data_IF_909608812243
#
_entry.id   IF_909608812243
#
_cell.length_a   1.000
_cell.length_b   1.000
_cell.length_c   1.000
_cell.angle_alpha   90.00
_cell.angle_beta   90.00
_cell.angle_gamma   90.00
#
_symmetry.space_group_name_H-M   'P 1'
#
loop_
_entity.id
_entity.type
_entity.pdbx_description
1 polymer ?
#
# COMPACT_ATOMS: atom_id res chain seq x y z
N UNK A 1 -38.36 3.98 -29.58
CA UNK A 1 -38.05 3.69 -28.10
C UNK A 1 -36.07 3.59 -27.94
N UNK A 2 -35.86 4.56 -27.50
CA UNK A 2 -34.13 4.51 -27.13
C UNK A 2 -33.47 3.34 -26.27
N UNK A 3 -32.83 2.40 -26.64
CA UNK A 3 -33.02 1.19 -25.61
C UNK A 3 -31.64 2.21 -24.55
N UNK A 4 -31.92 2.22 -23.42
CA UNK A 4 -30.59 2.62 -22.45
C UNK A 4 -29.53 2.01 -22.54
N UNK A 5 -27.98 2.47 -23.44
CA UNK A 5 -26.70 1.33 -23.18
C UNK A 5 -26.13 1.37 -21.56
N UNK A 6 -25.85 0.73 -21.28
CA UNK A 6 -24.79 0.59 -20.05
C UNK A 6 -23.33 1.16 -19.75
N UNK A 7 -23.11 2.23 -19.05
CA UNK A 7 -22.06 2.92 -19.34
C UNK A 7 -20.88 1.77 -18.84
N UNK A 8 -19.89 1.94 -19.29
CA UNK A 8 -19.10 0.15 -19.31
C UNK A 8 -17.75 0.88 -17.50
N UNK A 9 -17.66 1.75 -17.43
CA UNK A 9 -17.39 2.49 -16.11
C UNK A 9 -18.47 2.33 -14.86
N UNK A 10 -19.35 2.48 -14.42
CA UNK A 10 -20.28 2.05 -13.68
C UNK A 10 -21.43 1.22 -13.72
N UNK A 11 -21.44 0.89 -14.94
CA UNK A 11 -22.94 0.47 -15.13
C UNK A 11 -24.21 0.33 -15.60
N UNK A 12 -24.44 2.30 -14.64
CA UNK A 12 -25.21 3.19 -14.81
C UNK A 12 -26.18 3.11 -16.48
N UNK A 13 -27.41 3.18 -16.76
CA UNK A 13 -27.96 3.31 -17.67
C UNK A 13 -27.80 4.74 -18.51
N UNK A 14 -27.12 5.05 -19.71
CA UNK A 14 -27.20 6.14 -19.99
C UNK A 14 -28.18 6.16 -21.15
N UNK A 15 -29.07 7.20 -21.09
CA UNK A 15 -29.88 8.01 -22.65
C UNK A 15 -29.10 8.49 -23.58
N UNK A 16 -28.69 7.98 -24.92
CA UNK A 16 -27.77 8.87 -25.94
C UNK A 16 -28.29 10.27 -26.27
N UNK A 17 -27.76 11.40 -26.98
CA UNK A 17 -26.22 11.30 -27.36
C UNK A 17 -25.45 11.84 -25.99
N UNK A 18 -25.24 10.77 -24.99
CA UNK A 18 -24.76 11.85 -23.90
C UNK A 18 -22.83 11.75 -24.19
N UNK A 19 -22.04 12.31 -24.22
CA UNK A 19 -20.41 12.19 -24.80
C UNK A 19 -20.05 12.56 -23.23
N UNK A 20 -20.32 11.83 -21.88
CA UNK A 20 -19.82 11.70 -20.21
C UNK A 20 -21.54 10.82 -19.84
N UNK A 21 -21.01 9.82 -18.98
CA UNK A 21 -21.52 9.48 -18.21
C UNK A 21 -22.18 10.37 -16.90
N UNK A 22 -23.40 10.89 -16.71
CA UNK A 22 -24.01 12.13 -15.54
C UNK A 22 -23.32 11.14 -14.41
N UNK A 23 -23.73 10.01 -14.38
CA UNK A 23 -23.25 9.30 -13.10
C UNK A 23 -21.49 8.88 -12.23
N UNK A 24 -20.97 8.62 -13.11
CA UNK A 24 -19.34 8.89 -13.04
C UNK A 24 -18.38 9.43 -13.64
N UNK A 25 -19.00 10.25 -14.89
CA UNK A 25 -18.50 11.40 -15.37
C UNK A 25 -17.12 10.70 -16.30
N UNK A 26 -17.59 9.26 -16.51
CA UNK A 26 -16.73 8.42 -17.61
C UNK A 26 -17.00 8.92 -19.42
N UNK A 27 -16.13 9.55 -20.27
CA UNK A 27 -16.76 9.41 -21.03
C UNK A 27 -16.91 8.51 -22.20
N UNK A 28 -18.28 8.72 -22.59
CA UNK A 28 -18.56 7.74 -23.65
C UNK A 28 -18.00 7.93 -24.93
N UNK A 29 -17.82 7.23 -25.50
CA UNK A 29 -17.11 7.44 -26.76
C UNK A 29 -17.86 7.26 -27.96
N UNK A 30 -18.59 8.46 -27.83
CA UNK A 30 -19.51 8.48 -29.73
C UNK A 30 -18.40 7.82 -30.90
N UNK A 31 -19.04 6.64 -30.87
CA UNK A 31 -18.36 5.86 -32.13
C UNK A 31 -18.41 6.42 -33.28
N UNK A 32 -17.32 7.30 -33.74
CA UNK A 32 -17.17 7.74 -35.20
C UNK A 32 -16.03 6.71 -35.90
N UNK A 33 -16.64 5.56 -36.43
CA UNK A 33 -15.31 4.90 -36.26
C UNK A 33 -14.34 5.41 -38.23
N UNK A 34 -14.76 6.50 -38.54
CA UNK A 34 -13.76 7.08 -39.63
C UNK A 34 -12.16 7.90 -38.66
N UNK A 35 -12.84 8.36 -37.84
CA UNK A 35 -11.25 8.95 -36.94
C UNK A 35 -10.50 8.56 -36.57
N UNK A 36 -9.98 7.62 -36.77
CA UNK A 36 -8.81 6.74 -36.69
C UNK A 36 -7.08 7.65 -37.42
N UNK A 37 -6.48 8.90 -36.30
CA UNK A 37 -5.31 9.03 -36.81
C UNK A 37 -4.54 8.09 -37.00
N UNK A 38 -3.61 7.90 -38.56
CA UNK A 38 -2.73 6.98 -38.75
C UNK A 38 -1.36 7.40 -37.78
N UNK A 39 -0.98 6.18 -36.53
CA UNK A 39 0.06 6.29 -36.30
C UNK A 39 1.37 6.23 -36.72
N UNK A 40 1.67 7.47 -37.08
CA UNK A 40 3.52 7.65 -37.13
C UNK A 40 3.94 9.07 -37.54
N UNK A 41 4.41 9.47 -36.03
CA UNK A 41 5.61 10.40 -35.92
C UNK A 41 5.81 10.86 -34.33
N UNK A 42 7.00 10.52 -34.49
CA UNK A 42 8.03 11.67 -33.05
C UNK A 42 8.04 10.57 -31.68
N UNK A 43 8.86 9.80 -31.61
CA UNK A 43 9.18 9.06 -30.27
C UNK A 43 10.18 9.60 -29.47
N UNK A 44 10.04 11.47 -29.35
CA UNK A 44 11.39 12.28 -28.67
C UNK A 44 10.78 13.71 -28.51
N UNK A 45 9.17 13.70 -28.52
CA UNK A 45 8.93 15.06 -27.59
C UNK A 45 7.58 14.98 -26.70
N UNK A 46 7.27 14.01 -26.21
CA UNK A 46 6.09 13.94 -25.39
C UNK A 46 6.58 14.39 -23.79
N UNK A 47 6.08 15.62 -23.69
CA UNK A 47 6.55 15.89 -21.83
C UNK A 47 6.18 14.56 -20.88
N UNK A 48 6.51 14.30 -20.32
CA UNK A 48 6.34 12.72 -19.55
C UNK A 48 4.78 13.14 -19.08
N UNK A 49 3.91 12.00 -19.46
CA UNK A 49 2.58 11.93 -18.61
C UNK A 49 3.58 11.37 -17.16
N UNK A 50 2.72 12.13 -16.12
CA UNK A 50 2.80 11.69 -14.68
C UNK A 50 2.66 10.16 -14.43
N UNK A 51 3.43 9.19 -14.88
CA UNK A 51 3.21 8.10 -14.39
C UNK A 51 4.17 8.59 -12.99
N UNK A 52 3.88 8.36 -11.68
CA UNK A 52 4.37 8.61 -10.50
C UNK A 52 5.80 7.39 -10.70
N UNK A 53 6.79 8.29 -11.19
CA UNK A 53 8.12 7.84 -11.56
C UNK A 53 8.26 7.08 -10.38
N UNK A 54 8.10 6.95 -8.60
CA UNK A 54 8.71 6.66 -7.54
C UNK A 54 7.43 6.21 -7.13
N UNK A 55 7.88 5.09 -6.20
CA UNK A 55 6.81 4.88 -5.06
C UNK A 55 6.41 6.09 -3.68
N UNK A 56 7.54 6.77 -4.12
CA UNK A 56 7.41 8.14 -3.11
C UNK A 56 6.47 9.17 -3.15
N UNK A 57 6.90 9.27 -5.11
CA UNK A 57 5.33 10.36 -5.55
C UNK A 57 4.51 9.91 -5.51
N UNK A 58 4.26 8.60 -5.63
CA UNK A 58 2.48 8.58 -5.67
C UNK A 58 2.20 8.21 -4.44
N UNK A 59 2.78 8.05 -3.27
CA UNK A 59 2.81 8.79 -1.49
C UNK A 59 2.50 9.75 -1.68
N UNK A 60 3.62 10.82 -2.09
CA UNK A 60 3.18 12.03 -2.22
C UNK A 60 2.09 12.90 -1.91
N UNK A 61 1.53 12.18 -3.51
CA UNK A 61 -0.14 12.53 -4.38
C UNK A 61 -0.93 12.02 -3.48
N UNK A 62 -1.05 10.57 -2.64
CA UNK A 62 -2.21 9.99 -1.75
C UNK A 62 -2.16 11.24 -0.47
N UNK A 63 -0.89 11.51 0.29
CA UNK A 63 -1.14 13.13 1.23
C UNK A 63 -1.87 13.76 0.43
N UNK A 64 -1.40 14.25 -0.46
CA UNK A 64 -2.26 15.87 -0.97
C UNK A 64 -3.50 15.59 -0.98
N UNK A 65 -4.09 14.42 -1.46
CA UNK A 65 -5.64 14.35 -1.69
C UNK A 65 -6.27 14.03 -0.46
N UNK A 66 -5.30 13.36 0.76
CA UNK A 66 -5.60 13.16 2.35
C UNK A 66 -6.15 14.67 2.92
N UNK A 67 -5.20 15.78 2.57
CA UNK A 67 -5.30 16.66 2.95
C UNK A 67 -6.04 17.75 2.70
N UNK A 68 -6.16 17.48 1.28
CA UNK A 68 -7.87 18.31 0.66
C UNK A 68 -9.10 17.53 1.15
N UNK A 69 -9.15 16.55 2.00
CA UNK A 69 -10.41 16.06 2.57
C UNK A 69 -10.69 15.00 1.82
N UNK A 70 -10.29 14.60 0.57
CA UNK A 70 -10.86 13.74 -0.79
C UNK A 70 -10.00 12.02 -0.77
N UNK A 71 -10.73 11.63 0.33
CA UNK A 71 -10.40 10.18 0.85
C UNK A 71 -10.67 9.06 -0.49
N UNK A 72 -11.62 9.36 -1.02
CA UNK A 72 -12.37 8.63 -2.79
C UNK A 72 -11.07 8.69 -3.69
N UNK A 73 -10.25 10.04 -3.62
CA UNK A 73 -9.04 9.88 -4.46
C UNK A 73 -8.03 9.54 -4.12
N UNK A 74 -7.77 9.71 -3.08
CA UNK A 74 -6.55 8.94 -2.28
C UNK A 74 -6.42 7.63 -2.56
N UNK A 75 -7.48 6.51 -2.55
CA UNK A 75 -7.79 4.79 -2.79
C UNK A 75 -8.14 4.89 -4.03
N UNK A 76 -8.29 5.83 -4.85
CA UNK A 76 -8.67 5.27 -6.06
C UNK A 76 -6.55 6.03 -7.04
N UNK A 77 -6.03 6.55 -6.80
CA UNK A 77 -4.61 6.78 -6.75
C UNK A 77 -3.63 5.48 -6.29
N UNK A 78 -3.79 5.04 -5.28
CA UNK A 78 -3.68 3.76 -4.27
C UNK A 78 -3.77 2.81 -5.09
N UNK A 79 -4.91 2.16 -5.27
CA UNK A 79 -5.28 1.21 -6.24
C UNK A 79 -4.59 1.55 -7.36
N UNK A 80 -4.74 1.93 -8.39
CA UNK A 80 -3.99 2.46 -9.53
C UNK A 80 -2.40 2.39 -9.92
N UNK A 81 -1.57 2.61 -8.77
CA UNK A 81 -0.27 2.78 -8.47
C UNK A 81 -0.03 1.06 -7.67
N UNK A 82 -0.41 1.07 -6.78
CA UNK A 82 -0.18 -0.76 -5.98
C UNK A 82 -1.19 -1.51 -6.68
N UNK A 83 -2.49 -1.67 -7.46
CA UNK A 83 -3.22 -2.58 -8.20
C UNK A 83 -3.69 -3.36 -7.02
N UNK A 84 -3.95 -2.56 -5.83
CA UNK A 84 -4.59 -3.63 -4.77
C UNK A 84 -6.31 -3.63 -4.74
N UNK A 85 -6.74 -4.30 -4.12
CA UNK A 85 -8.19 -4.73 -3.78
C UNK A 85 -8.32 -3.13 -3.11
N UNK A 86 -10.05 -2.93 -3.67
CA UNK A 86 -10.73 -1.90 -3.21
C UNK A 86 -10.56 -2.16 -1.31
N UNK A 87 -11.08 -3.10 -1.03
CA UNK A 87 -10.79 -2.93 0.72
C UNK A 87 -9.19 -3.23 1.08
N UNK A 88 -8.57 -3.02 0.34
CA UNK A 88 -7.02 -3.12 1.26
C UNK A 88 -6.64 -1.66 0.35
N UNK A 89 -7.12 -1.08 -0.43
CA UNK A 89 -6.73 0.73 -0.24
C UNK A 89 -7.24 1.60 0.08
N UNK A 90 -8.51 1.17 0.79
CA UNK A 90 -9.36 1.99 1.81
C UNK A 90 -8.52 1.79 3.13
N UNK A 91 -8.30 0.20 3.57
CA UNK A 91 -7.28 0.42 4.74
C UNK A 91 -5.89 1.36 4.81
N UNK A 92 -5.13 0.81 4.02
CA UNK A 92 -4.00 1.52 3.52
C UNK A 92 -3.80 3.03 4.19
N UNK A 93 -5.02 3.31 3.00
CA UNK A 93 -5.47 5.38 2.69
C UNK A 93 -5.51 5.92 4.48
N UNK A 94 -6.76 5.04 5.02
CA UNK A 94 -7.04 5.25 6.50
C UNK A 94 -6.10 5.44 7.44
N UNK A 95 -5.19 4.17 7.71
CA UNK A 95 -3.60 4.13 8.10
C UNK A 95 -3.13 5.06 7.58
N UNK A 96 -2.52 5.31 7.11
CA UNK A 96 -2.13 7.04 5.93
C UNK A 96 -2.59 8.34 6.71
N UNK A 97 -3.87 8.43 6.86
CA UNK A 97 -4.41 9.61 7.09
C UNK A 97 -4.61 9.88 8.78
N UNK A 98 -4.42 8.75 9.65
CA UNK A 98 -4.56 8.27 11.01
C UNK A 98 -3.42 8.91 11.39
N UNK A 99 -2.25 8.40 10.34
CA UNK A 99 -0.76 9.06 10.87
C UNK A 99 -0.58 10.40 10.14
N UNK A 100 -0.87 10.93 9.18
CA UNK A 100 -0.83 12.44 8.82
C UNK A 100 -1.70 13.46 10.06
N UNK A 101 -2.66 12.70 10.57
CA UNK A 101 -3.37 13.73 11.84
C UNK A 101 -2.13 13.23 12.91
N UNK A 102 -1.81 12.90 13.46
CA UNK A 102 -0.75 12.54 14.45
C UNK A 102 0.04 13.75 14.18
N UNK A 103 0.60 13.36 12.93
CA UNK A 103 1.75 14.96 12.20
C UNK A 103 1.75 16.12 12.42
N UNK A 104 0.65 16.56 11.47
CA UNK A 104 0.07 17.54 11.47
C UNK A 104 -0.75 18.22 13.47
N UNK A 105 -0.74 17.33 14.20
CA UNK A 105 -0.26 18.18 15.73
C UNK A 105 0.87 19.37 15.56
N UNK A 106 0.54 20.32 16.08
CA UNK A 106 1.29 21.51 16.21
C UNK A 106 2.62 20.88 16.66
N UNK A 107 3.34 20.87 15.84
CA UNK A 107 4.99 20.30 17.16
C UNK A 107 5.07 21.04 18.29
N UNK A 108 4.72 19.93 19.75
CA UNK A 108 4.57 20.31 20.51
C UNK A 108 6.41 20.97 20.79
N UNK A 109 6.61 21.96 21.68
CA UNK A 109 7.96 23.04 21.25
C UNK A 109 8.84 21.71 21.97
N UNK A 110 10.12 21.77 20.86
CA UNK A 110 11.02 20.89 21.01
C UNK A 110 11.11 21.21 22.55
N UNK A 111 11.58 20.09 23.30
CA UNK A 111 12.00 20.69 25.00
C UNK A 111 13.33 21.17 24.39
N UNK A 112 13.76 22.32 24.90
CA UNK A 112 15.12 23.28 24.62
C UNK A 112 15.82 22.60 25.88
N UNK A 113 16.41 21.56 25.80
CA UNK A 113 17.15 20.72 26.41
C UNK A 113 18.73 21.80 26.50
N UNK A 114 18.14 22.63 27.32
CA UNK A 114 19.58 23.53 27.53
C UNK A 114 20.90 22.84 27.76
N UNK A 115 21.74 23.30 26.62
CA UNK A 115 22.89 22.84 26.77
C UNK A 115 23.85 23.19 27.49
N UNK A 116 23.18 23.50 29.08
CA UNK A 116 24.56 24.19 29.99
C UNK A 116 24.59 22.30 30.94
N UNK A 117 26.14 22.37 30.92
CA UNK A 117 26.57 21.46 31.40
C UNK A 117 26.96 22.15 32.78
N UNK A 118 26.52 21.79 33.82
CA UNK A 118 27.09 22.04 35.06
C UNK A 118 28.53 21.47 35.47
N UNK A 119 29.33 21.64 34.98
CA UNK A 119 31.23 21.84 35.48
C UNK A 119 30.73 22.12 37.01
N UNK A 120 31.34 21.10 37.74
CA UNK A 120 31.71 21.22 39.05
C UNK A 120 30.50 20.55 39.83
N UNK A 121 30.47 19.09 40.20
CA UNK A 121 30.83 18.26 41.40
C UNK A 121 30.48 17.42 41.42
N UNK A 122 31.51 16.55 42.07
CA UNK A 122 31.82 14.84 42.51
C UNK A 122 32.15 15.01 44.18
N UNK A 123 31.93 13.98 44.86
CA UNK A 123 30.93 13.03 45.17
C UNK A 123 29.61 13.20 45.99
N UNK A 124 28.65 12.09 46.36
CA UNK A 124 29.36 11.01 47.38
C UNK A 124 27.49 10.09 47.58
N UNK A 125 27.65 8.89 47.59
CA UNK A 125 26.97 7.93 47.77
C UNK A 125 26.60 8.34 49.41
N UNK A 126 25.36 7.90 49.51
CA UNK A 126 25.11 6.62 50.27
C UNK A 126 23.74 5.62 49.77
N UNK A 127 23.81 4.61 50.11
CA UNK A 127 22.58 3.19 50.55
C UNK A 127 21.61 3.65 50.71
N UNK A 128 20.50 3.74 50.31
CA UNK A 128 19.61 3.32 50.79
C UNK A 128 18.53 1.92 50.51
N UNK A 129 18.39 0.79 50.91
CA UNK A 129 17.89 -0.36 51.12
C UNK A 129 16.30 -0.16 51.35
N UNK A 130 15.26 -1.39 50.41
CA UNK A 130 14.15 -1.68 50.71
C UNK A 130 13.03 -0.57 50.67
N UNK A 131 12.46 -1.12 49.34
CA UNK A 131 10.95 -0.86 49.94
C UNK A 131 10.42 -1.12 48.12
N UNK A 132 10.34 -2.42 48.35
CA UNK A 132 8.81 -3.01 47.26
C UNK A 132 7.76 -2.39 47.97
N UNK A 133 6.77 -2.29 46.55
CA UNK A 133 5.54 -2.00 46.50
C UNK A 133 4.86 -2.95 45.59
N UNK A 134 4.37 -3.82 46.30
CA UNK A 134 3.31 -4.82 44.88
C UNK A 134 2.41 -3.96 44.04
N UNK A 135 2.12 -4.44 42.79
CA UNK A 135 0.61 -4.07 42.55
C UNK A 135 0.40 -2.70 41.71
N UNK A 136 1.42 -2.85 40.85
CA UNK A 136 0.11 -2.43 39.26
C UNK A 136 1.12 -2.94 37.94
N UNK A 137 0.29 -4.23 37.54
CA UNK A 137 0.80 -4.99 36.65
C UNK A 137 0.17 -3.46 35.46
N UNK A 138 1.16 -2.93 35.27
CA UNK A 138 1.05 -2.13 33.82
C UNK A 138 0.75 -3.29 32.64
N UNK A 139 -0.63 -3.85 32.45
CA UNK A 139 -0.63 -4.07 31.13
C UNK A 139 -0.02 -3.50 29.69
N UNK A 140 0.96 -3.65 29.46
CA UNK A 140 2.01 -3.02 28.21
C UNK A 140 0.87 -3.85 27.55
N UNK A 141 0.04 -2.89 26.63
CA UNK A 141 -0.89 -3.05 25.64
C UNK A 141 -0.04 -3.57 24.93
N UNK A 142 -1.06 -5.24 25.13
CA UNK A 142 -0.69 -6.46 24.43
C UNK A 142 -0.69 -5.89 22.04
N UNK A 143 0.61 -6.12 22.01
CA UNK A 143 0.96 -5.83 20.68
C UNK A 143 0.49 -6.41 19.88
N UNK A 144 -1.03 -6.55 19.41
CA UNK A 144 -0.96 -7.46 18.41
C UNK A 144 -0.32 -7.52 16.89
N UNK A 145 -0.04 -8.61 16.81
CA UNK A 145 1.40 -8.57 15.88
C UNK A 145 -0.06 -8.47 14.71
N UNK A 146 0.64 -7.35 13.83
CA UNK A 146 -0.13 -6.32 12.54
C UNK A 146 -0.54 -7.57 11.33
N UNK A 147 -1.68 -7.95 11.41
CA UNK A 147 -1.80 -8.61 10.48
C UNK A 147 -1.72 -9.12 8.75
N UNK A 148 -0.48 -8.13 8.52
CA UNK A 148 0.01 -8.81 7.36
C UNK A 148 1.59 -9.62 7.88
N UNK A 149 1.64 -9.50 9.15
CA UNK A 149 2.98 -10.76 9.31
C UNK A 149 2.44 -12.20 8.90
N UNK A 150 1.04 -12.40 9.84
CA UNK A 150 0.18 -13.99 9.34
C UNK A 150 0.07 -13.58 8.08
N UNK A 151 -0.38 -13.12 6.93
CA UNK A 151 -0.35 -13.40 5.69
C UNK A 151 0.86 -13.35 4.66
N UNK A 152 1.98 -12.30 5.27
CA UNK A 152 3.16 -12.67 4.87
C UNK A 152 4.33 -14.36 4.76
N UNK A 153 4.08 -15.01 5.72
CA UNK A 153 4.08 -16.06 6.37
C UNK A 153 3.04 -17.28 5.61
N UNK A 154 1.80 -16.80 5.42
CA UNK A 154 1.41 -18.07 4.45
C UNK A 154 1.55 -17.87 3.08
N UNK A 155 1.83 -16.86 2.46
CA UNK A 155 2.74 -16.42 0.88
C UNK A 155 3.86 -17.24 1.56
N UNK A 156 4.56 -16.98 2.17
CA UNK A 156 6.12 -17.73 2.32
C UNK A 156 5.60 -19.08 2.48
N UNK A 157 5.00 -19.72 3.12
CA UNK A 157 4.93 -21.56 3.41
C UNK A 157 4.48 -22.02 1.87
N UNK A 158 3.08 -21.12 1.63
CA UNK A 158 2.71 -21.54 0.30
C UNK A 158 3.71 -21.83 -1.13
N UNK A 159 4.59 -20.65 -0.88
CA UNK A 159 5.80 -20.63 -2.25
C UNK A 159 6.85 -22.08 -1.82
N UNK A 160 7.35 -21.83 -0.36
CA UNK A 160 8.48 -22.96 -0.10
C UNK A 160 7.92 -24.14 -0.60
N UNK A 161 6.20 -24.59 -0.03
CA UNK A 161 5.43 -25.85 -0.61
C UNK A 161 5.43 -26.22 -1.99
N UNK A 162 5.13 -24.68 -2.63
CA UNK A 162 5.34 -25.61 -3.97
C UNK A 162 6.52 -25.51 -4.68
N UNK A 163 7.31 -25.11 -4.26
CA UNK A 163 9.09 -25.46 -4.99
C UNK A 163 9.22 -26.55 -4.62
N UNK A 164 9.06 -26.61 -2.91
CA UNK A 164 9.40 -28.54 -2.65
C UNK A 164 8.85 -29.30 -3.46
N UNK A 165 7.48 -29.08 -3.88
CA UNK A 165 6.38 -30.07 -4.55
C UNK A 165 7.13 -30.08 -6.27
N UNK A 166 7.71 -29.41 -6.47
CA UNK A 166 7.22 -28.89 -8.51
C UNK A 166 8.61 -29.08 -8.41
N UNK A 167 9.91 -28.96 -7.90
CA UNK A 167 11.26 -29.29 -7.85
C UNK A 167 12.27 -30.20 -7.62
N UNK A 168 11.50 -30.22 -6.27
CA UNK A 168 12.60 -31.30 -4.83
C UNK A 168 11.95 -32.73 -5.35
N UNK A 169 10.69 -32.49 -5.33
CA UNK A 169 9.76 -34.05 -5.56
C UNK A 169 10.21 -34.44 -6.75
N UNK A 170 9.95 -34.45 -8.33
CA UNK A 170 10.55 -34.47 -9.68
C UNK A 170 12.15 -34.99 -9.53
N UNK A 171 13.04 -34.43 -8.61
CA UNK A 171 14.35 -34.46 -8.98
C UNK A 171 14.88 -35.89 -8.05
N UNK A 172 13.70 -35.96 -7.27
CA UNK A 172 14.11 -37.02 -5.94
C UNK A 172 14.09 -38.10 -7.24
N UNK A 173 12.28 -38.39 -7.08
CA UNK A 173 11.90 -39.18 -8.07
C UNK A 173 13.19 -39.69 -9.49
N UNK A 174 13.68 -38.69 -10.38
CA UNK A 174 14.32 -39.27 -11.15
C UNK A 174 15.68 -39.53 -10.61
N UNK A 175 16.31 -39.41 -9.34
CA UNK A 175 17.44 -40.01 -8.85
C UNK A 175 17.33 -41.44 -8.44
N UNK A 176 15.96 -41.40 -8.28
CA UNK A 176 15.40 -42.68 -7.48
C UNK A 176 15.55 -43.84 -8.72
N UNK A 177 15.12 -43.11 -10.06
CA UNK A 177 14.59 -44.23 -10.94
C UNK A 177 15.46 -44.43 -11.66
N UNK A 178 16.63 -43.81 -12.37
CA UNK A 178 17.80 -43.50 -12.94
C UNK A 178 18.60 -44.31 -11.92
N UNK A 179 18.71 -44.79 -10.73
CA UNK A 179 19.30 -45.45 -9.51
C UNK A 179 18.56 -47.03 -10.54
N UNK A 180 17.63 -47.17 -10.63
CA UNK A 180 17.49 -48.45 -10.78
C UNK A 180 18.17 -49.19 -12.20
N UNK A 181 17.90 -48.22 -13.04
CA UNK A 181 18.21 -48.45 -14.43
C UNK A 181 19.61 -48.22 -14.81
N UNK A 182 20.46 -48.95 -13.89
CA UNK A 182 22.23 -48.87 -13.79
C UNK A 182 22.72 -50.42 -13.35
N UNK A 183 21.82 -50.91 -13.29
CA UNK A 183 22.23 -52.32 -12.71
C UNK A 183 21.23 -53.68 -13.35
N UNK A 184 22.16 -54.21 -14.41
CA UNK A 184 21.75 -55.01 -15.51
C UNK A 184 23.20 -55.23 -16.26
#
# INVERSE_FOLDING_TARGET
MSEPINCPSCNAPVDMPATACPYCGAALAAADPRSAPTMLASASALPPLPRFESSAAAMDEIKRFLRAGNKVGAVQVHREYFSTGLKEAKDAVDAIESDLKFQDAPPAPKPVVDDEPPAFARPESPAVAAATPAAASFDAPQQQPPAWRNWAIGCSVAFVLFCCLCVVLPTVLYMITGAQSGGF
#
